data_IF_856245382747
#
_entry.id   IF_856245382747
#
_cell.length_a   1.000
_cell.length_b   1.000
_cell.length_c   1.000
_cell.angle_alpha   90.00
_cell.angle_beta   90.00
_cell.angle_gamma   90.00
#
_symmetry.space_group_name_H-M   'P 1'
#
loop_
_entity.id
_entity.type
_entity.pdbx_description
1 polymer ?
#
# COMPACT_ATOMS: atom_id res chain seq x y z
N UNK A 1 -11.79 -17.77 -23.59
CA UNK A 1 -11.12 -18.48 -22.30
C UNK A 1 -9.56 -16.49 -22.19
N UNK A 2 -8.99 -17.04 -21.44
CA UNK A 2 -7.45 -16.08 -21.24
C UNK A 2 -6.67 -16.85 -21.26
N UNK A 3 -5.42 -16.62 -21.58
CA UNK A 3 -4.32 -17.53 -21.51
C UNK A 3 -4.13 -16.54 -20.34
N UNK A 4 -3.03 -17.07 -19.47
CA UNK A 4 -2.06 -17.20 -18.10
C UNK A 4 -0.70 -17.52 -18.58
N UNK A 5 0.39 -16.81 -18.12
CA UNK A 5 0.41 -15.37 -17.52
C UNK A 5 0.06 -14.48 -18.48
N UNK A 6 -0.30 -14.31 -19.62
CA UNK A 6 -0.03 -13.19 -20.49
C UNK A 6 -0.82 -12.01 -20.99
N UNK A 7 -2.10 -13.23 -20.16
CA UNK A 7 -3.93 -11.98 -20.19
C UNK A 7 -4.01 -11.74 -21.29
N UNK A 8 -3.86 -12.48 -22.39
CA UNK A 8 -4.51 -12.58 -23.50
C UNK A 8 -5.92 -13.30 -24.02
N UNK A 9 -6.60 -12.36 -24.82
CA UNK A 9 -8.04 -13.46 -24.29
C UNK A 9 -8.41 -13.98 -25.87
N UNK A 10 -8.84 -14.92 -26.13
CA UNK A 10 -9.47 -15.44 -27.41
C UNK A 10 -10.69 -16.06 -26.96
N UNK A 11 -11.33 -16.83 -28.10
CA UNK A 11 -12.26 -17.81 -28.26
C UNK A 11 -11.84 -19.03 -28.61
N UNK A 12 -12.82 -19.78 -28.37
CA UNK A 12 -11.97 -21.47 -28.62
C UNK A 12 -12.84 -21.71 -29.89
N UNK A 13 -12.44 -21.80 -30.81
CA UNK A 13 -12.89 -22.31 -31.78
C UNK A 13 -13.85 -23.46 -32.63
N UNK A 14 -12.95 -24.58 -31.96
CA UNK A 14 -13.01 -26.11 -31.86
C UNK A 14 -12.22 -27.18 -30.61
N UNK A 15 -12.72 -27.59 -30.35
CA UNK A 15 -12.28 -28.88 -29.22
C UNK A 15 -12.09 -29.91 -30.29
N UNK A 16 -10.60 -30.29 -30.43
CA UNK A 16 -10.26 -31.62 -31.01
C UNK A 16 -9.40 -32.72 -30.19
N UNK A 17 -9.82 -34.03 -30.59
CA UNK A 17 -9.39 -35.68 -29.89
C UNK A 17 -9.10 -36.09 -31.14
N UNK A 18 -8.54 -37.29 -30.54
CA UNK A 18 -8.16 -38.46 -31.76
C UNK A 18 -9.44 -38.87 -32.25
N UNK A 19 -10.87 -38.73 -31.62
CA UNK A 19 -11.74 -39.68 -31.98
C UNK A 19 -12.88 -38.41 -32.81
N UNK A 20 -12.26 -37.29 -32.77
CA UNK A 20 -12.72 -36.15 -33.69
C UNK A 20 -13.12 -34.99 -32.77
N UNK A 21 -14.15 -34.16 -32.73
CA UNK A 21 -14.19 -32.91 -32.22
C UNK A 21 -15.23 -33.41 -31.17
N UNK A 22 -15.47 -31.84 -30.40
CA UNK A 22 -15.84 -32.55 -29.00
C UNK A 22 -17.10 -30.91 -28.68
N UNK A 23 -18.04 -30.71 -28.49
CA UNK A 23 -18.84 -29.93 -28.24
C UNK A 23 -18.27 -29.32 -26.44
N UNK A 24 -17.79 -29.70 -25.92
CA UNK A 24 -17.33 -30.03 -24.44
C UNK A 24 -16.17 -30.86 -24.10
N UNK A 25 -15.14 -29.91 -23.14
CA UNK A 25 -14.16 -30.85 -22.61
C UNK A 25 -14.21 -30.50 -20.99
N UNK A 26 -13.90 -31.14 -20.30
CA UNK A 26 -13.24 -31.35 -18.73
C UNK A 26 -12.24 -31.61 -17.69
N UNK A 27 -12.08 -31.84 -17.46
CA UNK A 27 -10.66 -32.23 -16.92
C UNK A 27 -10.71 -33.91 -16.11
N UNK A 28 -10.00 -34.55 -16.20
CA UNK A 28 -8.24 -34.63 -16.81
C UNK A 28 -8.88 -34.81 -18.10
N UNK A 29 -9.39 -34.62 -19.21
CA UNK A 29 -8.82 -35.15 -20.59
C UNK A 29 -8.15 -34.52 -21.83
N UNK A 30 -7.44 -35.13 -21.90
CA UNK A 30 -6.80 -34.48 -22.86
C UNK A 30 -6.74 -34.08 -24.57
N UNK A 31 -6.75 -32.92 -24.56
CA UNK A 31 -7.44 -32.26 -25.92
C UNK A 31 -6.42 -31.65 -26.53
N UNK A 32 -6.78 -31.19 -27.83
CA UNK A 32 -5.90 -30.10 -28.14
C UNK A 32 -7.28 -28.92 -28.68
N UNK A 33 -7.33 -27.71 -28.28
CA UNK A 33 -7.56 -26.41 -28.74
C UNK A 33 -7.11 -25.56 -29.87
N UNK A 34 -8.23 -25.18 -30.41
CA UNK A 34 -8.32 -24.12 -31.75
C UNK A 34 -8.74 -23.02 -31.02
N UNK A 35 -7.80 -22.07 -31.21
CA UNK A 35 -8.56 -20.67 -31.08
C UNK A 35 -8.61 -20.12 -32.32
N UNK A 36 -9.47 -18.78 -31.87
CA UNK A 36 -9.96 -18.02 -33.15
C UNK A 36 -9.12 -17.08 -33.35
N UNK A 37 -8.28 -16.33 -32.18
CA UNK A 37 -6.89 -15.86 -32.79
C UNK A 37 -5.84 -16.48 -32.25
N UNK A 38 -4.64 -15.85 -32.84
CA UNK A 38 -3.25 -16.41 -32.69
C UNK A 38 -2.61 -15.56 -31.52
N UNK A 39 -2.87 -16.03 -30.26
CA UNK A 39 -2.16 -15.73 -28.96
C UNK A 39 -1.21 -17.50 -28.86
N UNK A 40 -0.22 -16.66 -27.90
CA UNK A 40 0.97 -17.65 -27.52
C UNK A 40 0.43 -18.24 -26.64
N UNK A 41 0.12 -19.77 -26.07
CA UNK A 41 0.05 -20.37 -25.28
C UNK A 41 0.77 -21.35 -25.20
N UNK A 42 1.58 -21.23 -24.02
CA UNK A 42 3.05 -22.06 -23.84
C UNK A 42 2.37 -22.93 -22.97
N UNK A 43 3.86 -24.42 -23.22
CA UNK A 43 3.77 -25.12 -21.94
C UNK A 43 3.81 -25.00 -21.06
N UNK A 44 2.34 -25.54 -19.79
CA UNK A 44 1.94 -25.21 -18.35
C UNK A 44 1.85 -23.85 -18.37
N UNK A 45 1.17 -22.92 -19.62
CA UNK A 45 0.27 -22.34 -19.14
C UNK A 45 -1.34 -22.22 -18.98
N UNK A 46 -1.87 -21.71 -18.25
CA UNK A 46 -3.39 -21.94 -17.98
C UNK A 46 -3.89 -21.04 -18.91
N UNK A 47 -5.31 -21.93 -19.44
CA UNK A 47 -6.29 -20.96 -19.93
C UNK A 47 -7.64 -20.90 -18.91
N UNK A 48 -7.99 -20.04 -18.33
CA UNK A 48 -9.06 -19.76 -17.34
C UNK A 48 -10.39 -19.15 -18.11
N UNK A 49 -11.35 -18.39 -17.08
CA UNK A 49 -12.91 -18.03 -17.39
C UNK A 49 -12.15 -16.49 -17.25
N UNK A 50 -12.61 -15.52 -18.40
CA UNK A 50 -12.19 -14.12 -18.03
C UNK A 50 -12.43 -13.32 -17.07
N UNK A 51 -13.87 -13.83 -16.42
CA UNK A 51 -14.09 -13.15 -15.15
C UNK A 51 -14.21 -14.44 -14.13
N UNK A 52 -13.67 -15.52 -13.98
CA UNK A 52 -13.10 -16.40 -13.04
C UNK A 52 -11.90 -17.12 -13.16
N UNK A 53 -10.88 -15.81 -13.61
CA UNK A 53 -8.89 -16.19 -13.47
C UNK A 53 -9.27 -16.67 -11.77
N UNK A 54 -7.57 -17.28 -11.93
CA UNK A 54 -6.76 -17.19 -10.57
C UNK A 54 -6.14 -16.34 -10.75
N UNK A 55 -5.76 -16.08 -9.12
CA UNK A 55 -4.45 -14.89 -9.20
C UNK A 55 -3.36 -15.10 -9.72
N UNK A 56 -2.86 -14.23 -10.48
CA UNK A 56 -1.13 -14.50 -10.82
C UNK A 56 0.08 -13.59 -9.40
N UNK A 57 0.56 -14.96 -8.82
CA UNK A 57 1.26 -14.55 -7.47
C UNK A 57 2.50 -14.57 -7.69
N UNK A 58 3.53 -13.96 -7.52
CA UNK A 58 4.95 -13.89 -7.04
C UNK A 58 5.18 -14.50 -5.50
N UNK A 59 4.21 -14.19 -4.48
CA UNK A 59 4.39 -14.60 -3.38
C UNK A 59 2.43 -15.05 -2.70
N UNK A 60 2.99 -16.37 -2.23
CA UNK A 60 1.99 -16.94 -1.68
C UNK A 60 2.24 -17.44 -0.09
N UNK A 61 1.15 -16.94 0.86
CA UNK A 61 0.59 -17.48 2.24
C UNK A 61 0.30 -19.02 1.89
N UNK A 62 1.40 -19.92 2.58
CA UNK A 62 0.63 -21.30 2.82
C UNK A 62 0.58 -22.18 4.00
N UNK A 63 0.31 -22.93 3.98
CA UNK A 63 0.41 -24.98 5.35
C UNK A 63 1.24 -25.40 4.91
N UNK A 64 2.71 -25.26 5.00
CA UNK A 64 3.35 -26.17 4.70
C UNK A 64 3.79 -27.57 5.70
N UNK A 65 3.89 -28.88 5.06
CA UNK A 65 3.78 -30.00 6.07
C UNK A 65 5.48 -30.18 5.49
N UNK A 66 6.59 -30.39 6.62
CA UNK A 66 7.67 -30.75 6.00
C UNK A 66 8.12 -31.89 6.14
N UNK A 67 8.78 -32.93 5.46
CA UNK A 67 8.90 -34.51 4.79
C UNK A 67 10.09 -34.85 4.78
N UNK A 68 11.39 -33.98 5.21
CA UNK A 68 12.77 -34.32 5.44
C UNK A 68 13.18 -34.31 6.78
N UNK A 69 14.00 -35.18 6.85
CA UNK A 69 14.85 -34.99 8.41
C UNK A 69 15.93 -33.71 8.35
N UNK A 70 16.93 -33.32 7.24
CA UNK A 70 17.08 -32.26 7.21
C UNK A 70 16.28 -30.95 7.27
N UNK A 71 16.55 -29.91 8.23
CA UNK A 71 16.15 -28.61 7.89
C UNK A 71 15.71 -28.12 7.24
N UNK A 72 14.66 -27.75 6.96
CA UNK A 72 13.58 -26.44 6.02
C UNK A 72 14.94 -24.84 6.70
N UNK A 73 15.49 -24.94 5.21
CA UNK A 73 16.55 -23.57 5.55
C UNK A 73 15.59 -22.49 4.53
N UNK A 74 15.34 -21.14 5.15
CA UNK A 74 14.77 -19.78 4.91
C UNK A 74 15.74 -19.56 3.71
N UNK A 75 15.36 -18.78 2.75
CA UNK A 75 15.95 -18.49 1.98
C UNK A 75 16.38 -19.25 1.13
N UNK A 76 16.68 -20.42 1.19
CA UNK A 76 17.60 -21.24 0.33
C UNK A 76 16.70 -21.52 -1.02
N UNK A 77 17.17 -21.48 -2.43
CA UNK A 77 16.33 -22.00 -3.32
C UNK A 77 15.70 -23.18 -3.50
N UNK A 78 14.55 -23.20 -3.49
CA UNK A 78 13.55 -24.57 -3.73
C UNK A 78 12.96 -24.32 -4.94
N UNK A 79 12.34 -25.93 -5.67
CA UNK A 79 11.69 -25.85 -6.81
C UNK A 79 10.41 -25.94 -5.97
N UNK A 80 9.64 -25.28 -6.91
CA UNK A 80 8.06 -25.09 -6.84
C UNK A 80 6.88 -25.80 -7.44
N UNK A 81 6.62 -27.25 -7.39
CA UNK A 81 5.87 -27.62 -8.82
C UNK A 81 4.42 -27.15 -8.01
N UNK A 82 3.61 -26.36 -9.43
CA UNK A 82 1.86 -26.11 -8.98
C UNK A 82 1.26 -26.51 -10.45
N UNK A 83 0.27 -27.15 -10.23
CA UNK A 83 -0.24 -27.45 -11.83
C UNK A 83 0.11 -28.14 -12.51
N UNK A 84 1.08 -27.40 -13.83
CA UNK A 84 1.52 -28.06 -14.76
C UNK A 84 2.69 -27.00 -14.46
N UNK A 85 2.75 -26.14 -13.90
CA UNK A 85 4.28 -25.21 -13.78
C UNK A 85 5.07 -25.89 -12.64
N UNK A 86 6.48 -25.52 -13.09
CA UNK A 86 7.68 -25.91 -12.17
C UNK A 86 8.30 -24.59 -11.79
N UNK A 87 8.54 -23.66 -11.41
CA UNK A 87 9.15 -22.36 -11.01
C UNK A 87 10.57 -23.01 -9.84
N UNK A 88 10.60 -21.95 -9.38
CA UNK A 88 11.74 -21.85 -8.71
C UNK A 88 11.36 -20.84 -7.39
N UNK A 89 11.55 -20.70 -6.42
CA UNK A 89 10.96 -19.97 -4.80
C UNK A 89 12.07 -20.33 -3.77
N UNK A 90 11.47 -19.62 -2.60
CA UNK A 90 12.15 -19.79 -1.55
C UNK A 90 10.91 -19.78 -0.63
N UNK A 91 11.38 -20.57 0.66
CA UNK A 91 10.41 -19.76 1.87
C UNK A 91 11.58 -18.59 2.46
N UNK A 92 10.49 -17.04 2.89
CA UNK A 92 11.14 -15.89 3.00
C UNK A 92 10.74 -15.89 4.84
N UNK A 93 9.86 -16.84 5.00
CA UNK A 93 9.66 -16.58 6.49
C UNK A 93 8.69 -17.51 6.74
N UNK A 94 8.81 -18.44 8.26
CA UNK A 94 7.68 -19.04 8.60
C UNK A 94 7.62 -18.65 10.28
N UNK A 95 6.14 -17.95 9.92
CA UNK A 95 5.52 -17.49 11.09
C UNK A 95 4.51 -18.53 11.97
N UNK A 96 5.16 -19.51 12.25
CA UNK A 96 4.70 -20.26 13.20
C UNK A 96 5.03 -22.01 12.94
N UNK A 97 5.24 -22.81 13.84
CA UNK A 97 5.12 -23.94 13.54
C UNK A 97 4.65 -24.88 14.91
N UNK A 98 4.04 -26.14 14.38
CA UNK A 98 3.12 -27.06 15.09
C UNK A 98 3.49 -27.85 15.14
N UNK A 99 4.00 -28.79 16.01
CA UNK A 99 4.51 -30.14 16.12
C UNK A 99 3.09 -30.79 16.10
N UNK A 100 2.68 -32.15 15.00
CA UNK A 100 1.25 -32.84 15.25
C UNK A 100 1.14 -33.48 16.69
N UNK A 101 1.75 -33.66 17.28
CA UNK A 101 2.14 -34.19 18.66
C UNK A 101 1.63 -33.68 19.48
N UNK A 102 2.33 -32.31 19.33
CA UNK A 102 1.87 -31.51 20.83
C UNK A 102 0.59 -30.35 20.64
N UNK A 103 0.63 -30.09 19.33
CA UNK A 103 -0.51 -29.45 18.85
C UNK A 103 -0.11 -27.69 18.96
N UNK A 104 0.83 -27.45 20.29
CA UNK A 104 1.52 -26.10 20.63
C UNK A 104 1.96 -25.24 19.26
N UNK A 105 1.99 -24.04 19.25
CA UNK A 105 2.68 -23.04 18.43
C UNK A 105 4.19 -22.38 18.47
N UNK A 106 5.06 -23.23 18.13
CA UNK A 106 6.36 -22.63 18.28
C UNK A 106 6.73 -21.61 17.27
N UNK A 107 7.09 -20.82 17.99
CA UNK A 107 7.93 -19.63 17.39
C UNK A 107 9.68 -19.66 17.26
N UNK A 108 10.03 -20.94 15.92
CA UNK A 108 11.02 -21.27 15.71
C UNK A 108 11.56 -21.29 13.75
N UNK A 109 12.36 -20.64 13.63
CA UNK A 109 13.00 -20.41 12.46
C UNK A 109 12.88 -22.08 11.36
N UNK A 110 12.85 -22.38 12.55
CA UNK A 110 13.00 -24.01 11.44
C UNK A 110 11.91 -24.76 11.45
N UNK A 111 11.72 -26.03 10.21
CA UNK A 111 11.49 -27.08 10.49
C UNK A 111 12.00 -28.09 10.54
N UNK A 112 11.76 -29.16 11.26
CA UNK A 112 11.96 -30.70 10.76
C UNK A 112 10.93 -31.22 10.62
N UNK A 113 11.27 -32.91 10.26
CA UNK A 113 10.56 -33.68 9.87
C UNK A 113 9.35 -33.97 10.33
N UNK A 114 8.05 -33.67 9.73
CA UNK A 114 6.31 -33.84 10.03
C UNK A 114 5.87 -32.31 10.46
N UNK A 115 6.39 -31.74 10.86
CA UNK A 115 6.30 -30.31 11.15
C UNK A 115 5.34 -29.65 10.32
N UNK A 116 4.45 -29.09 10.72
CA UNK A 116 3.71 -28.12 9.94
C UNK A 116 3.27 -26.83 10.23
N UNK A 117 4.23 -26.21 9.67
CA UNK A 117 4.12 -24.40 9.36
C UNK A 117 3.86 -23.60 8.51
N UNK A 118 3.34 -22.69 9.07
CA UNK A 118 2.37 -21.59 8.04
C UNK A 118 3.68 -20.69 7.65
N UNK A 119 4.08 -20.71 6.50
CA UNK A 119 5.05 -20.44 6.09
C UNK A 119 4.59 -19.28 4.99
N UNK A 120 5.52 -18.04 4.36
CA UNK A 120 5.55 -17.41 3.04
C UNK A 120 6.41 -18.17 2.34
N UNK A 121 6.14 -18.33 1.07
CA UNK A 121 6.53 -18.88 -0.34
C UNK A 121 6.67 -17.71 -1.27
N UNK A 122 7.91 -17.31 -1.65
CA UNK A 122 8.51 -16.51 -2.83
C UNK A 122 8.90 -17.19 -3.87
N UNK A 123 8.50 -16.49 -5.06
CA UNK A 123 8.58 -17.49 -6.37
C UNK A 123 9.23 -16.35 -7.16
N UNK A 124 10.22 -16.97 -8.55
CA UNK A 124 10.72 -16.35 -9.13
C UNK A 124 9.94 -15.96 -10.17
N UNK A 125 9.11 -16.78 -10.77
CA UNK A 125 8.12 -16.69 -11.54
C UNK A 125 6.79 -17.01 -10.77
N UNK A 126 6.06 -15.92 -11.40
CA UNK A 126 4.18 -15.63 -10.87
C UNK A 126 3.38 -17.11 -10.98
N UNK A 127 3.04 -17.77 -10.20
CA UNK A 127 1.79 -18.98 -10.24
C UNK A 127 0.65 -18.34 -10.64
N UNK A 128 -0.44 -19.30 -11.34
CA UNK A 128 -2.03 -18.62 -11.13
C UNK A 128 -2.19 -19.74 -10.51
N UNK A 129 -2.88 -19.19 -9.20
CA UNK A 129 -3.00 -19.47 -7.98
C UNK A 129 -3.95 -18.97 -7.09
N UNK A 130 -4.75 -19.82 -6.22
CA UNK A 130 -6.43 -19.69 -5.83
C UNK A 130 -5.92 -20.44 -4.36
N UNK A 131 -6.80 -19.78 -3.23
CA UNK A 131 -7.05 -20.48 -1.65
C UNK A 131 -6.90 -21.63 -1.84
N UNK A 132 -6.76 -22.27 -1.28
CA UNK A 132 -6.98 -24.32 -1.10
C UNK A 132 -8.35 -24.43 -1.06
N UNK A 133 -8.66 -23.60 0.36
CA UNK A 133 -10.68 -23.51 0.10
C UNK A 133 -11.32 -23.02 -0.88
N UNK A 134 -11.32 -22.34 -1.59
CA UNK A 134 -11.66 -22.13 -2.97
C UNK A 134 -11.29 -23.02 -4.02
N UNK A 135 -10.39 -23.51 -4.57
CA UNK A 135 -10.00 -23.96 -5.85
C UNK A 135 -8.74 -25.59 -5.26
N UNK A 136 -8.69 -26.37 -4.66
CA UNK A 136 -7.74 -27.37 -4.74
C UNK A 136 -6.81 -27.24 -5.24
N UNK A 137 -7.11 -27.92 -6.68
CA UNK A 137 -6.05 -27.70 -8.01
C UNK A 137 -4.82 -26.74 -7.95
N UNK A 138 -5.55 -25.17 -7.83
CA UNK A 138 -5.22 -24.30 -7.89
C UNK A 138 -4.09 -23.75 -6.83
N UNK A 139 -4.85 -24.50 -5.38
CA UNK A 139 -4.57 -23.96 -4.19
C UNK A 139 -3.36 -25.01 -3.41
N UNK A 140 -2.79 -26.27 -4.29
CA UNK A 140 -1.55 -26.71 -3.35
C UNK A 140 -0.72 -26.92 -4.36
N UNK A 141 0.77 -27.42 -3.56
CA UNK A 141 1.90 -26.93 -4.87
C UNK A 141 2.71 -28.45 -3.79
N UNK A 142 3.89 -29.00 -3.96
CA UNK A 142 4.90 -29.49 -3.64
C UNK A 142 5.94 -29.04 -3.65
N UNK A 143 7.33 -29.35 -2.60
CA UNK A 143 8.40 -28.29 -2.69
C UNK A 143 9.40 -29.50 -3.34
N UNK A 144 10.47 -29.32 -3.93
CA UNK A 144 11.49 -29.88 -4.15
C UNK A 144 12.79 -29.56 -4.22
N UNK A 145 13.51 -30.58 -3.70
CA UNK A 145 15.35 -30.06 -3.52
C UNK A 145 15.86 -29.64 -4.24
N UNK A 146 16.42 -28.53 -5.26
CA UNK A 146 16.91 -28.94 -6.46
C UNK A 146 18.54 -29.55 -6.53
N UNK A 147 19.21 -30.12 -5.47
CA UNK A 147 20.06 -30.62 -5.13
C UNK A 147 19.53 -31.87 -5.43
N UNK A 148 18.89 -32.76 -4.98
CA UNK A 148 18.27 -34.58 -5.08
C UNK A 148 17.21 -34.50 -5.65
N UNK A 149 16.30 -33.87 -6.34
CA UNK A 149 15.56 -33.46 -6.60
C UNK A 149 14.22 -34.38 -5.67
N UNK A 150 14.32 -34.35 -4.70
CA UNK A 150 13.45 -35.43 -3.70
C UNK A 150 12.73 -34.25 -3.77
N UNK A 151 11.48 -34.85 -2.93
CA UNK A 151 10.02 -34.01 -2.43
C UNK A 151 10.09 -33.88 -1.48
N UNK A 152 10.53 -32.60 -0.91
CA UNK A 152 11.28 -32.23 0.69
C UNK A 152 9.81 -32.16 1.21
N UNK A 153 8.44 -31.07 1.09
CA UNK A 153 8.00 -31.11 1.53
C UNK A 153 6.02 -30.83 0.69
N UNK A 154 5.08 -30.30 1.24
CA UNK A 154 3.77 -30.02 0.70
C UNK A 154 3.34 -28.96 1.25
N UNK A 155 2.14 -28.24 0.31
CA UNK A 155 1.80 -27.25 1.11
C UNK A 155 0.23 -26.71 0.13
N UNK A 156 -0.02 -25.87 1.20
CA UNK A 156 -1.51 -25.47 0.50
C UNK A 156 -1.11 -23.91 0.57
N UNK A 157 -1.97 -23.19 -0.67
CA UNK A 157 -2.11 -21.51 -0.73
C UNK A 157 -3.38 -21.80 0.20
N UNK A 158 -2.94 -20.33 1.18
CA UNK A 158 -4.29 -20.04 2.01
C UNK A 158 -4.39 -19.02 1.48
N UNK A 159 -6.16 -18.42 1.54
CA UNK A 159 -5.91 -17.10 1.40
C UNK A 159 -5.44 -16.30 2.87
N UNK A 160 -5.09 -14.95 2.52
CA UNK A 160 -4.84 -14.01 3.49
C UNK A 160 -6.42 -13.55 4.03
N UNK A 161 -6.44 -14.65 4.74
CA UNK A 161 -7.29 -13.84 5.94
C UNK A 161 -7.45 -12.44 5.41
N UNK A 162 -8.56 -11.84 5.24
CA UNK A 162 -9.30 -10.57 5.75
C UNK A 162 -9.43 -10.42 7.32
N UNK A 163 -8.48 -10.28 7.83
CA UNK A 163 -9.14 -9.75 9.36
C UNK A 163 -10.18 -8.99 9.71
N UNK A 164 -10.57 -9.76 9.72
CA UNK A 164 -12.25 -8.99 10.31
C UNK A 164 -12.84 -9.85 11.65
N UNK A 165 -12.10 -9.03 12.65
CA UNK A 165 -13.09 -8.39 13.78
C UNK A 165 -12.13 -6.99 14.53
N UNK A 166 -12.45 -6.63 14.82
CA UNK A 166 -12.46 -5.11 15.52
C UNK A 166 -11.52 -5.34 16.78
N UNK A 167 -10.60 -4.00 17.23
CA UNK A 167 -9.81 -4.47 18.77
C UNK A 167 -8.16 -5.02 18.84
N UNK A 168 -7.45 -4.35 18.20
CA UNK A 168 -7.00 -2.44 18.56
C UNK A 168 -6.33 -1.92 17.86
N UNK A 169 -6.49 -0.59 18.29
CA UNK A 169 -5.28 0.66 17.47
C UNK A 169 -4.30 0.30 16.31
N UNK A 170 -4.47 0.97 15.34
CA UNK A 170 -3.56 1.74 14.51
C UNK A 170 -2.49 2.26 15.07
N UNK A 171 -1.43 1.05 14.96
CA UNK A 171 0.33 1.51 14.83
C UNK A 171 1.11 0.53 13.43
N UNK A 172 0.47 -0.25 13.03
CA UNK A 172 1.48 -1.37 11.56
C UNK A 172 0.63 -1.55 10.37
N UNK A 173 0.27 -0.56 9.80
CA UNK A 173 0.15 -1.06 8.17
C UNK A 173 1.99 -1.13 7.70
N UNK A 174 2.06 -2.45 7.51
CA UNK A 174 2.85 -3.14 6.85
C UNK A 174 3.10 -2.82 5.43
N UNK A 175 4.08 -2.35 5.08
CA UNK A 175 3.76 -2.43 3.17
C UNK A 175 3.35 -4.05 2.46
N UNK A 176 2.84 -3.42 1.17
CA UNK A 176 2.51 -4.53 0.65
C UNK A 176 3.45 -5.95 0.11
N UNK A 177 5.01 -4.93 -0.18
CA UNK A 177 6.34 -5.62 -0.63
C UNK A 177 6.92 -6.32 0.74
N UNK A 178 6.68 -7.50 0.93
CA UNK A 178 7.48 -8.52 2.26
C UNK A 178 8.45 -8.33 2.32
N UNK A 179 9.63 -7.79 1.37
CA UNK A 179 11.13 -7.84 1.50
C UNK A 179 11.44 -6.48 1.85
N UNK A 180 10.96 -5.83 2.64
CA UNK A 180 11.75 -4.49 3.31
C UNK A 180 11.81 -5.35 4.76
N UNK A 181 13.07 -5.49 4.68
CA UNK A 181 13.90 -5.40 6.05
C UNK A 181 14.15 -3.84 6.37
N UNK A 182 13.61 -3.59 7.55
CA UNK A 182 13.61 -2.16 7.58
C UNK A 182 14.90 -2.41 8.36
N UNK A 183 15.95 -1.54 7.89
CA UNK A 183 17.61 -1.19 7.71
C UNK A 183 17.50 -0.31 8.63
N UNK A 184 17.45 -0.77 9.88
CA UNK A 184 17.61 0.65 11.26
C UNK A 184 19.17 1.65 10.23
N UNK A 185 19.02 2.81 10.31
CA UNK A 185 20.23 3.50 10.31
C UNK A 185 21.21 3.37 11.05
N UNK A 186 22.50 3.44 11.05
CA UNK A 186 23.48 3.18 12.13
C UNK A 186 23.06 4.44 13.17
N UNK A 187 22.27 6.03 12.61
CA UNK A 187 22.28 7.17 13.34
C UNK A 187 20.32 6.84 13.49
N UNK A 188 20.04 6.18 14.99
CA UNK A 188 19.16 6.92 15.71
C UNK A 188 18.43 7.90 15.82
N UNK A 189 17.13 8.10 15.74
CA UNK A 189 16.23 9.12 15.34
C UNK A 189 16.41 10.18 15.99
N UNK A 190 16.88 9.72 17.93
CA UNK A 190 17.42 10.76 18.65
C UNK A 190 18.39 11.67 18.52
N UNK A 191 19.48 10.98 17.64
CA UNK A 191 20.89 11.51 17.42
C UNK A 191 20.32 12.85 16.29
N UNK A 192 19.32 12.49 15.34
CA UNK A 192 19.18 13.12 14.18
C UNK A 192 18.50 14.44 15.11
N UNK A 193 17.68 14.39 15.68
CA UNK A 193 16.80 15.10 16.86
C UNK A 193 17.94 16.29 17.85
N UNK A 194 18.41 15.43 17.74
CA UNK A 194 19.86 16.51 19.03
C UNK A 194 20.52 17.26 17.86
N UNK A 195 20.68 16.69 16.82
CA UNK A 195 21.54 17.33 15.78
C UNK A 195 21.37 18.80 15.52
N UNK A 196 19.91 18.46 15.33
CA UNK A 196 19.33 19.63 14.49
C UNK A 196 18.19 20.20 15.22
N UNK A 197 18.14 20.57 16.42
CA UNK A 197 17.82 20.88 18.15
C UNK A 197 16.10 20.64 17.81
N UNK A 198 15.57 19.78 17.20
CA UNK A 198 14.06 19.93 16.37
C UNK A 198 13.63 18.56 16.34
N UNK A 199 12.20 18.05 16.82
CA UNK A 199 11.80 16.83 16.53
C UNK A 199 11.15 16.64 15.04
N UNK A 200 11.08 15.79 14.52
CA UNK A 200 10.46 15.42 13.32
C UNK A 200 9.13 15.48 13.80
N UNK A 201 7.79 16.56 12.88
CA UNK A 201 6.72 16.91 13.08
C UNK A 201 5.98 16.80 11.62
N UNK A 202 4.67 17.09 11.48
CA UNK A 202 3.85 17.17 10.61
C UNK A 202 2.58 18.02 10.54
N UNK A 203 2.96 19.20 10.38
CA UNK A 203 2.12 20.41 10.21
C UNK A 203 1.06 19.85 9.12
N UNK A 204 -0.49 19.55 9.07
CA UNK A 204 -1.24 18.42 8.21
C UNK A 204 -2.08 20.37 7.88
N UNK A 205 -1.90 20.83 6.81
CA UNK A 205 -3.17 21.85 6.69
C UNK A 205 -3.97 21.31 5.98
N UNK A 206 -5.49 21.63 6.14
CA UNK A 206 -6.61 20.90 5.35
C UNK A 206 -7.69 22.31 5.04
N UNK A 207 -8.37 22.01 4.14
CA UNK A 207 -9.30 23.44 4.33
C UNK A 207 -9.53 23.42 2.65
N UNK A 208 -10.46 24.46 1.91
CA UNK A 208 -11.22 24.70 0.94
C UNK A 208 -9.68 25.21 -0.32
N UNK A 209 -10.63 24.75 -1.15
CA UNK A 209 -9.30 25.84 -2.20
C UNK A 209 -9.51 27.04 -1.85
N UNK A 210 -7.85 28.04 -2.51
CA UNK A 210 -8.30 29.60 -2.07
C UNK A 210 -8.56 30.22 -0.31
N UNK A 211 -8.41 28.86 0.44
CA UNK A 211 -8.81 29.28 2.11
C UNK A 211 -7.45 29.73 2.74
N UNK A 212 -5.77 30.03 1.92
CA UNK A 212 -4.99 30.21 2.11
C UNK A 212 -3.34 29.38 2.48
N UNK A 213 -4.06 28.00 2.25
CA UNK A 213 -3.40 26.97 2.76
C UNK A 213 -1.82 27.08 2.10
N UNK A 214 -1.13 27.43 0.86
CA UNK A 214 -0.44 27.33 0.36
C UNK A 214 0.62 28.97 0.96
N UNK A 215 -0.03 29.39 1.18
CA UNK A 215 0.80 30.97 1.47
C UNK A 215 0.91 30.95 2.97
N UNK A 216 0.15 30.27 3.93
CA UNK A 216 0.33 30.01 4.84
C UNK A 216 1.65 29.10 5.30
N UNK A 217 1.49 28.09 4.48
CA UNK A 217 2.42 26.83 4.51
C UNK A 217 4.19 27.91 4.36
N UNK A 218 3.81 28.55 3.10
CA UNK A 218 5.29 29.05 2.81
C UNK A 218 5.89 30.22 3.27
N UNK A 219 4.60 31.13 4.26
CA UNK A 219 5.11 31.75 4.98
C UNK A 219 5.79 30.60 6.48
N UNK A 220 5.13 30.44 6.94
CA UNK A 220 5.91 29.34 7.69
C UNK A 220 6.59 28.77 7.76
N UNK A 221 7.40 28.21 6.33
CA UNK A 221 8.33 27.58 5.85
C UNK A 221 9.52 28.93 5.86
N UNK A 222 9.04 30.06 5.67
CA UNK A 222 10.14 31.05 5.42
C UNK A 222 10.68 31.60 7.33
N UNK A 223 9.61 31.33 7.80
CA UNK A 223 9.62 31.86 9.17
C UNK A 223 11.16 30.83 10.12
N UNK A 224 10.67 29.42 9.68
CA UNK A 224 11.36 28.64 10.34
C UNK A 224 12.64 28.69 10.02
N UNK A 225 12.88 28.34 8.93
CA UNK A 225 13.88 28.71 8.07
C UNK A 225 14.97 30.06 8.35
N UNK A 226 14.48 30.76 8.46
CA UNK A 226 14.83 32.21 9.12
C UNK A 226 15.30 31.96 11.05
N UNK A 227 14.79 30.94 11.35
CA UNK A 227 15.16 31.01 12.72
C UNK A 227 16.35 29.55 12.55
N UNK A 228 16.61 29.17 11.41
CA UNK A 228 17.26 27.90 11.65
C UNK A 228 16.74 26.58 12.01
N UNK A 229 15.27 26.43 11.61
CA UNK A 229 14.81 25.38 12.00
C UNK A 229 14.33 24.73 10.68
N UNK A 230 15.18 23.29 10.31
CA UNK A 230 15.06 23.19 8.45
C UNK A 230 13.38 22.50 8.78
N UNK A 231 12.90 22.68 7.67
CA UNK A 231 11.40 22.29 7.16
C UNK A 231 11.23 21.96 5.53
N UNK A 232 10.13 22.02 5.30
CA UNK A 232 9.90 21.35 3.81
C UNK A 232 8.31 21.53 3.78
N UNK A 233 7.90 22.40 2.46
CA UNK A 233 6.77 22.00 2.18
C UNK A 233 6.05 21.08 1.41
N UNK A 234 5.36 20.23 1.28
CA UNK A 234 4.25 19.47 0.28
C UNK A 234 3.27 19.90 -0.23
N UNK A 235 3.22 20.50 -1.39
CA UNK A 235 1.89 21.28 -2.04
C UNK A 235 1.42 20.45 -3.07
N UNK A 236 0.53 20.96 -3.37
CA UNK A 236 -0.44 20.02 -4.78
C UNK A 236 0.39 20.53 -6.23
N UNK A 237 1.07 21.74 -6.05
CA UNK A 237 1.79 21.98 -7.35
C UNK A 237 3.54 20.37 -7.50
N UNK A 238 4.15 20.77 -6.45
CA UNK A 238 5.53 20.39 -6.22
C UNK A 238 5.43 18.28 -6.48
N UNK A 239 4.08 18.31 -5.48
CA UNK A 239 3.83 16.44 -5.77
C UNK A 239 2.99 16.07 -6.91
N UNK A 240 2.19 16.34 -7.19
CA UNK A 240 1.61 16.13 -8.57
C UNK A 240 1.90 16.27 -10.04
N UNK A 241 3.21 17.07 -9.83
CA UNK A 241 3.97 17.32 -10.99
C UNK A 241 5.05 15.99 -11.38
N UNK A 242 5.68 15.83 -10.35
CA UNK A 242 6.55 14.61 -9.13
C UNK A 242 5.97 13.05 -9.27
N UNK A 243 5.60 12.93 -7.72
CA UNK A 243 5.54 11.57 -7.05
C UNK A 243 3.80 11.00 -7.60
N UNK A 244 2.97 11.98 -8.02
CA UNK A 244 1.64 11.68 -7.98
C UNK A 244 1.22 11.77 -9.10
N UNK A 245 1.90 12.17 -10.53
CA UNK A 245 1.93 12.35 -11.58
C UNK A 245 0.91 11.23 -12.26
N UNK A 246 0.63 10.47 -11.72
CA UNK A 246 0.13 9.36 -12.26
C UNK A 246 -1.42 9.07 -11.76
N UNK A 247 -2.07 10.05 -10.79
CA UNK A 247 -2.99 10.04 -9.60
C UNK A 247 -4.23 10.88 -10.60
N UNK A 248 -5.56 10.99 -10.84
CA UNK A 248 -6.68 11.94 -10.99
C UNK A 248 -7.22 12.45 -10.00
N UNK A 249 -8.21 13.45 -10.25
CA UNK A 249 -9.07 13.75 -9.07
C UNK A 249 -9.80 13.05 -8.78
N UNK A 250 -10.08 12.02 -9.25
CA UNK A 250 -11.33 11.08 -8.31
C UNK A 250 -11.35 10.61 -7.47
N UNK A 251 -12.03 10.05 -6.29
CA UNK A 251 -12.39 9.91 -5.31
C UNK A 251 -11.10 8.51 -4.93
N UNK A 252 -10.66 8.02 -5.66
CA UNK A 252 -9.80 7.03 -5.25
C UNK A 252 -7.87 7.50 -5.41
N UNK A 253 -8.36 8.01 -6.78
CA UNK A 253 -6.73 8.95 -6.72
C UNK A 253 -6.79 9.98 -5.58
N UNK A 254 -7.86 10.34 -5.12
CA UNK A 254 -7.28 11.49 -4.11
C UNK A 254 -7.45 10.85 -2.55
N UNK A 255 -7.76 9.55 -2.61
CA UNK A 255 -7.29 8.57 -1.50
C UNK A 255 -5.94 8.38 -1.46
N UNK A 256 -5.19 7.53 -2.68
CA UNK A 256 -3.99 7.70 -2.81
C UNK A 256 -3.05 8.69 -2.85
N UNK A 257 -3.07 9.84 -3.44
CA UNK A 257 -2.46 11.28 -3.25
C UNK A 257 -2.36 11.40 -1.35
N UNK A 258 -3.43 11.04 -1.14
CA UNK A 258 -3.28 11.15 0.37
C UNK A 258 -2.14 10.77 1.13
N UNK A 259 -2.42 9.40 1.05
CA UNK A 259 -1.92 8.22 1.28
C UNK A 259 -0.55 8.57 1.21
N UNK A 260 0.04 8.57 -0.05
CA UNK A 260 1.82 8.76 -0.59
C UNK A 260 2.19 9.89 0.04
N UNK A 261 1.68 11.02 0.26
CA UNK A 261 2.10 12.43 1.05
C UNK A 261 2.18 12.22 2.20
N UNK A 262 0.94 11.31 3.18
CA UNK A 262 1.56 10.98 4.58
C UNK A 262 2.90 9.86 4.90
N UNK A 263 2.98 9.07 3.81
CA UNK A 263 4.44 8.48 3.62
C UNK A 263 5.35 8.80 3.27
N UNK A 264 5.41 9.96 3.00
CA UNK A 264 6.62 10.57 2.51
C UNK A 264 6.87 11.70 3.87
N UNK A 265 5.73 12.53 4.59
CA UNK A 265 5.96 13.23 5.47
C UNK A 265 6.55 12.47 6.52
N UNK A 266 6.15 11.01 6.83
CA UNK A 266 6.55 10.56 8.04
C UNK A 266 7.69 10.27 7.64
N UNK A 267 8.74 9.90 6.22
CA UNK A 267 9.60 9.83 5.95
C UNK A 267 10.65 10.89 6.33
N UNK A 268 10.05 12.36 6.10
CA UNK A 268 10.92 13.72 6.37
C UNK A 268 10.71 13.72 8.81
N UNK A 269 9.63 13.31 9.01
CA UNK A 269 9.73 13.23 10.35
C UNK A 269 10.83 12.24 10.69
N UNK A 270 10.82 11.24 10.54
CA UNK A 270 11.75 10.18 11.11
C UNK A 270 13.39 10.56 10.86
N UNK A 271 13.42 11.75 9.81
CA UNK A 271 14.72 12.41 9.37
C UNK A 271 15.09 14.04 10.73
N UNK A 272 13.95 14.10 11.36
CA UNK A 272 13.65 15.09 12.26
C UNK A 272 13.46 16.35 11.67
N UNK A 273 13.07 16.70 10.73
CA UNK A 273 12.51 17.77 9.63
C UNK A 273 10.87 17.88 10.14
N UNK A 274 10.81 18.94 9.91
CA UNK A 274 9.11 19.94 10.12
C UNK A 274 8.65 19.73 8.53
N UNK A 275 7.32 19.08 8.16
CA UNK A 275 6.90 18.64 7.12
C UNK A 275 5.64 19.78 7.52
N UNK A 276 5.25 20.57 6.33
CA UNK A 276 3.95 21.27 6.09
C UNK A 276 3.44 20.88 4.85
N UNK A 277 2.18 20.41 4.83
CA UNK A 277 1.38 19.88 3.70
C UNK A 277 -0.11 20.88 3.20
N UNK A 278 0.38 21.50 1.94
CA UNK A 278 -1.09 22.25 1.84
C UNK A 278 -1.82 21.35 0.97
N UNK A 279 -2.68 20.63 1.69
CA UNK A 279 -3.33 19.94 0.53
C UNK A 279 -5.21 20.27 1.21
N UNK A 280 -5.88 20.24 -0.19
CA UNK A 280 -7.65 20.06 0.47
C UNK A 280 -8.03 18.81 1.24
N UNK A 281 -7.12 17.94 0.70
CA UNK A 281 -7.53 16.74 1.94
C UNK A 281 -9.07 16.18 2.23
N UNK A 282 -10.05 16.61 1.74
CA UNK A 282 -11.45 16.53 1.93
C UNK A 282 -12.02 15.93 2.63
N UNK A 283 -11.46 14.81 2.75
CA UNK A 283 -12.21 13.35 3.56
C UNK A 283 -11.81 13.22 4.79
N UNK A 284 -12.07 13.12 5.73
CA UNK A 284 -11.83 12.46 7.12
C UNK A 284 -11.59 11.50 7.05
N UNK A 285 -11.85 10.45 6.49
CA UNK A 285 -11.20 9.31 6.50
C UNK A 285 -9.44 9.34 6.16
N UNK A 286 -9.70 10.22 4.66
CA UNK A 286 -8.19 9.61 4.71
C UNK A 286 -7.22 10.69 5.49
N UNK A 287 -8.00 11.91 6.12
CA UNK A 287 -6.87 12.47 7.33
C UNK A 287 -6.28 11.63 8.17
N UNK A 288 -8.09 10.73 8.67
CA UNK A 288 -7.16 9.97 9.67
C UNK A 288 -5.98 8.86 9.13
N UNK A 289 -6.32 8.81 7.89
CA UNK A 289 -5.28 7.96 7.95
C UNK A 289 -3.92 8.33 7.45
N UNK A 290 -3.75 9.33 7.45
CA UNK A 290 -2.89 10.13 6.75
C UNK A 290 -1.89 10.44 8.57
N UNK A 291 -2.81 10.67 9.47
CA UNK A 291 -2.42 10.95 11.01
C UNK A 291 -2.16 9.42 11.55
N UNK A 292 -2.66 7.92 11.43
CA UNK A 292 -2.24 6.83 11.46
C UNK A 292 -0.69 6.97 10.83
N UNK A 293 -0.69 7.19 9.68
CA UNK A 293 1.02 6.51 8.93
C UNK A 293 1.46 7.49 9.86
N UNK A 294 1.75 8.61 9.67
CA UNK A 294 2.63 10.04 10.52
C UNK A 294 2.91 9.20 11.75
N UNK A 295 1.86 9.05 12.49
CA UNK A 295 2.05 9.00 14.07
C UNK A 295 1.33 10.40 14.83
N UNK A 296 0.05 9.80 15.62
CA UNK A 296 -0.24 10.34 16.39
C UNK A 296 0.61 11.61 17.12
N UNK A 297 1.60 11.21 18.33
CA UNK A 297 2.83 12.74 18.55
C UNK A 297 3.22 13.48 17.70
N UNK A 298 3.29 13.23 16.16
CA UNK A 298 3.83 14.05 14.97
C UNK A 298 2.90 14.65 14.08
N UNK A 299 1.34 14.47 14.01
CA UNK A 299 0.53 14.65 13.54
C UNK A 299 -0.19 15.79 14.02
N UNK A 300 0.13 17.31 12.97
CA UNK A 300 -0.71 18.18 13.53
C UNK A 300 -1.70 18.55 12.94
N UNK A 301 -2.54 18.45 13.11
CA UNK A 301 -3.98 18.90 11.82
C UNK A 301 -4.46 20.45 11.89
N UNK A 302 -4.35 20.94 10.89
CA UNK A 302 -4.75 22.36 11.13
C UNK A 302 -5.98 23.11 10.25
N UNK A 303 -6.89 23.19 10.65
CA UNK A 303 -8.02 23.63 9.97
C UNK A 303 -7.93 25.36 9.82
N UNK A 304 -7.80 24.99 8.00
CA UNK A 304 -7.59 26.26 7.73
C UNK A 304 -9.03 26.92 7.16
N UNK A 305 -9.40 27.18 7.55
CA UNK A 305 -11.21 27.11 7.83
C UNK A 305 -11.18 28.95 6.79
N UNK A 306 -12.05 28.77 5.66
CA UNK A 306 -12.69 30.11 5.03
C UNK A 306 -14.28 30.12 4.91
N UNK A 307 -15.12 30.54 5.05
CA UNK A 307 -16.40 30.71 4.32
C UNK A 307 -15.86 30.50 2.70
N UNK A 308 -16.61 29.62 2.07
CA UNK A 308 -17.28 29.17 0.50
C UNK A 308 -16.76 30.52 -0.40
N UNK A 309 -17.69 31.73 -0.13
CA UNK A 309 -17.70 33.06 -0.33
C UNK A 309 -16.63 33.74 -0.68
N UNK A 310 -15.79 33.70 0.43
CA UNK A 310 -14.10 34.53 0.59
C UNK A 310 -12.90 33.56 0.04
N UNK A 311 -13.62 32.61 0.06
CA UNK A 311 -12.30 31.65 -1.06
C UNK A 311 -13.08 31.55 -2.44
N UNK A 312 -14.46 31.78 -3.06
CA UNK A 312 -14.73 32.28 -4.41
C UNK A 312 -13.87 33.83 -4.87
N UNK A 313 -14.18 34.48 -3.60
CA UNK A 313 -13.75 35.70 -4.14
C UNK A 313 -11.80 35.99 -4.35
N UNK A 314 -11.41 35.03 -3.57
CA UNK A 314 -10.08 34.84 -3.46
C UNK A 314 -9.45 34.07 -5.00
N UNK A 315 -10.34 33.89 -5.46
CA UNK A 315 -10.20 32.56 -6.64
C UNK A 315 -9.43 33.71 -8.03
N UNK A 316 -8.33 33.67 -7.84
CA UNK A 316 -7.28 34.37 -9.06
C UNK A 316 -7.14 33.50 -10.43
N UNK A 317 -7.68 32.50 -10.46
CA UNK A 317 -7.48 31.05 -11.16
C UNK A 317 -8.68 30.56 -12.09
N UNK A 318 -9.95 31.24 -11.57
CA UNK A 318 -11.54 31.03 -12.32
C UNK A 318 -11.52 29.60 -11.88
N UNK A 319 -11.62 28.93 -11.08
CA UNK A 319 -11.75 27.34 -11.13
C UNK A 319 -12.98 26.86 -10.00
N UNK A 320 -13.54 27.93 -9.57
CA UNK A 320 -15.17 28.05 -8.67
C UNK A 320 -15.85 28.59 -9.57
N UNK A 321 -15.72 29.29 -10.52
CA UNK A 321 -16.09 29.48 -11.90
C UNK A 321 -16.30 28.35 -12.79
N UNK A 322 -15.03 27.99 -13.24
CA UNK A 322 -14.94 26.56 -14.26
C UNK A 322 -15.82 25.44 -13.50
N UNK A 323 -15.62 25.49 -12.41
CA UNK A 323 -16.31 23.97 -11.34
C UNK A 323 -18.27 24.31 -11.50
N UNK A 324 -18.58 25.36 -11.30
CA UNK A 324 -20.30 25.68 -11.73
C UNK A 324 -20.52 25.56 -13.17
N UNK A 325 -19.66 25.90 -14.01
CA UNK A 325 -20.19 25.58 -15.84
C UNK A 325 -20.39 24.24 -15.64
N UNK A 326 -19.18 22.61 -15.01
CA UNK A 326 -19.36 21.82 -14.84
C UNK A 326 -17.66 21.47 -16.07
N UNK A 327 -17.07 22.71 -15.96
CA UNK A 327 -16.01 21.94 -16.74
C UNK A 327 -14.84 21.11 -15.81
N UNK A 328 -15.00 21.90 -14.58
CA UNK A 328 -14.09 21.10 -13.64
C UNK A 328 -14.71 20.24 -12.79
N UNK A 329 -15.18 18.93 -12.98
CA UNK A 329 -15.95 17.67 -12.17
C UNK A 329 -15.40 17.36 -11.20
N UNK A 330 -16.69 17.22 -10.05
CA UNK A 330 -16.29 16.84 -8.82
C UNK A 330 -15.19 18.11 -8.11
N UNK A 331 -15.10 19.28 -8.10
CA UNK A 331 -14.67 20.22 -7.98
C UNK A 331 -15.11 19.96 -5.97
N UNK A 332 -14.15 19.59 -4.92
CA UNK A 332 -14.30 20.60 -3.71
C UNK A 332 -15.07 21.78 -3.41
N UNK A 333 -16.00 21.22 -2.72
CA UNK A 333 -17.28 22.79 -2.22
C UNK A 333 -17.82 23.35 -3.36
N UNK A 334 -18.31 22.71 -4.38
CA UNK A 334 -19.08 22.99 -5.11
C UNK A 334 -20.11 21.82 -5.41
N UNK A 335 -19.52 20.65 -6.25
CA UNK A 335 -19.65 19.48 -6.75
C UNK A 335 -18.81 17.81 -6.31
N UNK A 336 -18.14 18.13 -4.96
CA UNK A 336 -17.89 17.19 -4.10
C UNK A 336 -17.72 17.55 -2.46
N UNK A 337 -17.93 16.84 -1.61
CA UNK A 337 -17.82 17.43 -0.17
C UNK A 337 -16.64 17.94 0.03
N UNK A 338 -16.43 18.68 1.46
CA UNK A 338 -15.93 19.14 2.14
C UNK A 338 -15.94 18.38 3.58
N UNK A 339 -15.57 17.57 4.07
CA UNK A 339 -15.86 16.97 5.54
C UNK A 339 -14.87 17.84 6.44
N UNK A 340 -15.36 19.16 7.07
CA UNK A 340 -14.57 19.72 8.32
C UNK A 340 -14.06 18.84 9.31
N UNK A 341 -12.51 19.09 9.69
CA UNK A 341 -12.21 18.33 10.99
C UNK A 341 -12.89 18.97 12.22
N UNK A 342 -13.70 17.87 12.98
CA UNK A 342 -14.55 18.08 13.60
C UNK A 342 -13.70 18.53 15.42
N UNK A 343 -12.10 18.39 15.46
CA UNK A 343 -11.42 18.17 16.17
C UNK A 343 -9.84 18.40 15.92
N UNK A 344 -9.61 19.50 15.62
CA UNK A 344 -7.89 20.04 14.67
C UNK A 344 -7.41 20.58 16.01
N UNK A 345 -6.24 20.18 16.06
CA UNK A 345 -5.34 21.08 16.64
C UNK A 345 -4.96 21.99 16.78
N UNK A 346 -5.22 22.88 15.54
CA UNK A 346 -5.54 24.27 15.64
C UNK A 346 -6.15 24.60 14.52
N UNK A 347 -7.03 25.48 14.70
CA UNK A 347 -8.27 26.22 13.80
C UNK A 347 -7.59 27.58 13.53
N UNK A 348 -7.87 28.01 12.26
CA UNK A 348 -7.50 29.44 11.83
C UNK A 348 -8.44 29.42 10.83
N UNK A 349 -9.60 30.53 11.54
CA UNK A 349 -10.11 31.22 10.91
C UNK A 349 -9.40 32.65 9.77
N UNK A 350 -9.16 32.11 8.52
CA UNK A 350 -8.55 33.08 7.39
C UNK A 350 -9.40 34.60 6.86
N UNK A 351 -10.52 34.23 6.75
CA UNK A 351 -11.78 35.32 6.76
C UNK A 351 -11.12 36.68 7.79
N UNK A 352 -10.68 36.07 9.34
CA UNK A 352 -10.99 37.41 10.72
C UNK A 352 -9.30 37.10 10.87
N UNK A 353 -8.47 36.26 10.44
CA UNK A 353 -6.86 36.46 10.85
C UNK A 353 -5.59 36.87 9.75
N UNK A 354 -5.30 37.92 10.25
CA UNK A 354 -3.83 38.03 9.30
C UNK A 354 -2.98 37.05 9.38
N UNK A 355 -2.54 36.89 7.75
CA UNK A 355 -1.59 35.44 7.50
C UNK A 355 -0.42 35.29 8.62
N UNK A 356 -0.18 36.44 9.12
CA UNK A 356 1.64 36.32 10.29
C UNK A 356 0.41 36.02 11.42
N UNK A 357 -0.48 36.18 11.86
CA UNK A 357 -1.18 35.58 12.76
C UNK A 357 -1.73 33.98 12.98
N UNK A 358 -2.01 34.10 11.79
CA UNK A 358 -2.12 32.63 11.31
C UNK A 358 -0.78 31.94 11.95
N UNK A 359 0.28 32.10 11.06
CA UNK A 359 1.87 31.62 11.15
C UNK A 359 2.18 31.71 12.34
N UNK A 360 1.70 32.89 13.34
CA UNK A 360 2.58 32.60 14.64
C UNK A 360 1.43 31.64 15.92
N UNK A 361 0.47 31.45 15.55
CA UNK A 361 -0.32 30.17 16.03
C UNK A 361 -0.07 29.11 15.96
N UNK A 362 0.92 28.84 14.68
CA UNK A 362 1.53 27.19 14.46
C UNK A 362 2.86 27.18 14.81
N UNK A 363 3.39 28.12 14.65
CA UNK A 363 4.65 28.48 15.27
C UNK A 363 4.61 28.38 16.79
N UNK A 364 3.84 28.80 17.23
CA UNK A 364 3.53 28.93 19.07
C UNK A 364 3.06 27.21 19.30
N UNK A 365 2.27 26.71 18.64
CA UNK A 365 2.23 25.18 18.68
C UNK A 365 3.61 24.46 18.67
N UNK A 366 3.79 24.23 17.62
CA UNK A 366 5.38 23.85 17.79
C UNK A 366 5.94 24.06 18.50
N UNK A 367 6.22 25.13 19.14
CA UNK A 367 6.76 25.52 20.51
C UNK A 367 6.78 25.31 21.98
N UNK A 368 5.32 25.04 22.29
CA UNK A 368 4.68 24.77 23.06
C UNK A 368 4.80 23.23 23.46
N UNK A 369 4.51 22.71 22.51
CA UNK A 369 4.96 21.14 22.27
C UNK A 369 6.22 20.61 21.85
N UNK A 370 7.12 21.63 22.33
CA UNK A 370 8.28 20.95 22.03
C UNK A 370 9.24 20.32 21.03
N UNK A 371 8.36 20.58 19.30
CA UNK A 371 9.06 20.42 18.06
C UNK A 371 10.24 21.37 18.43
N UNK A 372 9.81 22.77 18.35
CA UNK A 372 11.05 23.26 18.26
C UNK A 372 11.30 23.95 19.65
N UNK A 373 12.90 24.38 19.75
CA UNK A 373 13.12 24.60 21.35
C UNK A 373 13.29 26.22 21.36
N UNK A 374 12.59 26.54 22.73
CA UNK A 374 12.44 27.97 23.07
C UNK A 374 13.76 28.61 23.03
N UNK A 375 14.29 28.92 22.13
CA UNK A 375 15.36 30.19 22.34
C UNK A 375 15.38 31.10 23.69
#
# INVERSE_FOLDING_TARGET
VMALPSRKISRVKRIVTHAGDLEYAFAPLSITLVLEDEIDVGRGDMLAHPSNQPSLKYEVETILVWMREEPMELNSPYIIKHTTKTVRGAFSRLAYKIDPNELHRKNDNRMVLNEIGRATLELFQPLACDPYARNRSTGNFIVIDPRSNDTVGAGVIIDRVKSQERVDLASDIKPVSRNIVSHFGIVTKEERESILDQKGATVWLTGLSFSGKSTIAYTLEKLLMGQKRPCYVLDGENIRQGLNRDLDFSPGGRRENIRRIAEVARLFNDAGIIVITAFISPYQDDRKGAREIVGEEKFIEVFVDAPLETCVQRDTRGLYDAARKNEIPKFTGISAPYEAPMAPHIHLRTDEQSIEECVRTIHRYLTLNEFIQRK
#
